data_IF_091019971666
#
_entry.id   IF_091019971666
#
_cell.length_a   1.000
_cell.length_b   1.000
_cell.length_c   1.000
_cell.angle_alpha   90.00
_cell.angle_beta   90.00
_cell.angle_gamma   90.00
#
_symmetry.space_group_name_H-M   'P 1'
#
loop_
_entity.id
_entity.type
_entity.pdbx_description
1 polymer ?
#
# COMPACT_ATOMS: atom_id res chain seq x y z
N UNK A 1 81.26 5.98 -34.45
CA UNK A 1 80.09 6.92 -33.59
C UNK A 1 78.67 6.26 -33.94
N UNK A 2 78.77 4.84 -32.80
CA UNK A 2 77.46 4.18 -32.92
C UNK A 2 77.42 3.26 -31.59
N UNK A 3 77.42 4.11 -30.80
CA UNK A 3 77.89 3.83 -29.44
C UNK A 3 76.62 4.85 -28.30
N UNK A 4 76.48 5.64 -29.37
CA UNK A 4 75.51 6.73 -28.38
C UNK A 4 74.55 7.00 -29.20
N UNK A 5 73.70 6.09 -30.06
CA UNK A 5 72.27 6.20 -30.56
C UNK A 5 71.65 4.71 -30.27
N UNK A 6 72.25 3.78 -29.15
CA UNK A 6 71.58 2.54 -28.51
C UNK A 6 70.97 3.09 -27.15
N UNK A 7 71.56 4.46 -26.37
CA UNK A 7 71.08 4.31 -24.94
C UNK A 7 70.11 5.93 -25.12
N UNK A 8 69.60 6.48 -26.27
CA UNK A 8 68.53 7.57 -26.63
C UNK A 8 66.98 6.29 -27.02
N UNK A 9 67.80 5.19 -27.53
CA UNK A 9 66.12 4.39 -28.09
C UNK A 9 65.85 3.65 -26.46
N UNK A 10 66.80 3.12 -25.80
CA UNK A 10 65.61 2.58 -24.07
C UNK A 10 65.47 3.23 -23.44
N UNK A 11 65.88 4.72 -23.31
CA UNK A 11 64.76 5.82 -22.85
C UNK A 11 63.62 6.43 -23.19
N UNK A 12 63.55 6.34 -24.60
CA UNK A 12 62.13 6.34 -25.02
C UNK A 12 61.57 5.07 -25.49
N UNK A 13 61.75 3.97 -25.33
CA UNK A 13 61.35 2.30 -25.39
C UNK A 13 60.97 1.59 -23.55
N UNK A 14 60.74 2.22 -22.89
CA UNK A 14 61.23 1.77 -21.34
C UNK A 14 59.85 2.83 -20.51
N UNK A 15 59.79 3.71 -21.42
CA UNK A 15 58.19 4.71 -20.37
C UNK A 15 56.87 3.98 -21.17
N UNK A 16 57.02 2.71 -21.44
CA UNK A 16 56.06 2.40 -21.61
C UNK A 16 55.57 0.99 -20.55
N UNK A 17 55.24 2.00 -19.18
CA UNK A 17 54.31 1.76 -18.36
C UNK A 17 53.80 2.49 -16.87
N UNK A 18 52.77 2.91 -16.73
CA UNK A 18 52.17 3.35 -15.94
C UNK A 18 52.06 5.08 -16.34
N UNK A 19 50.93 4.94 -17.80
CA UNK A 19 49.59 5.63 -17.31
C UNK A 19 48.46 5.15 -18.10
N UNK A 20 48.09 3.81 -17.80
CA UNK A 20 46.56 3.33 -17.78
C UNK A 20 45.69 4.51 -17.22
N UNK A 21 45.01 4.73 -18.71
CA UNK A 21 43.79 4.34 -19.08
C UNK A 21 43.25 5.07 -20.48
N UNK A 22 42.44 3.98 -21.21
CA UNK A 22 41.63 4.09 -22.43
C UNK A 22 41.10 5.26 -22.87
N UNK A 23 41.55 6.39 -23.19
CA UNK A 23 41.11 7.30 -24.13
C UNK A 23 40.66 7.10 -25.26
N UNK A 24 39.35 6.04 -24.87
CA UNK A 24 38.17 5.74 -25.70
C UNK A 24 37.85 7.47 -26.01
N UNK A 25 37.96 8.27 -27.11
CA UNK A 25 36.98 9.66 -27.89
C UNK A 25 35.63 8.81 -27.56
N UNK A 26 35.12 8.75 -26.52
CA UNK A 26 33.18 8.97 -26.86
C UNK A 26 33.45 10.52 -27.02
N UNK A 27 33.02 11.29 -27.91
CA UNK A 27 32.77 12.78 -28.32
C UNK A 27 31.40 12.80 -29.01
N UNK A 28 30.68 11.80 -28.62
CA UNK A 28 28.88 12.12 -28.88
C UNK A 28 28.48 12.62 -27.04
N UNK A 29 28.32 14.01 -26.93
CA UNK A 29 26.71 13.80 -26.03
C UNK A 29 25.63 12.66 -26.02
N UNK A 30 25.66 11.72 -26.17
CA UNK A 30 24.49 11.06 -26.53
C UNK A 30 23.29 12.16 -25.53
N UNK A 31 22.95 12.64 -26.25
CA UNK A 31 21.57 13.50 -25.72
C UNK A 31 20.27 12.75 -26.78
N UNK A 32 19.86 11.57 -25.61
CA UNK A 32 18.97 11.17 -25.96
C UNK A 32 17.83 12.16 -25.29
N UNK A 33 17.75 12.83 -26.38
CA UNK A 33 16.24 13.69 -26.59
C UNK A 33 14.96 13.24 -26.76
N UNK A 34 14.79 11.96 -26.64
CA UNK A 34 13.59 10.95 -27.34
C UNK A 34 13.32 9.57 -26.18
N UNK A 35 13.64 9.88 -25.56
CA UNK A 35 14.04 8.74 -24.45
C UNK A 35 12.70 9.83 -23.30
N UNK A 36 11.76 9.21 -23.46
CA UNK A 36 10.54 9.74 -22.92
C UNK A 36 10.50 8.09 -21.55
N UNK A 37 11.54 8.26 -20.68
CA UNK A 37 11.88 7.04 -19.42
C UNK A 37 10.23 7.32 -18.77
N UNK A 38 9.26 6.95 -19.41
CA UNK A 38 8.07 6.73 -18.54
C UNK A 38 7.62 6.01 -17.83
N UNK A 39 8.18 5.79 -16.78
CA UNK A 39 8.01 4.97 -15.55
C UNK A 39 6.54 4.63 -15.46
N UNK A 40 6.19 3.97 -15.80
CA UNK A 40 4.50 3.45 -16.44
C UNK A 40 4.39 3.07 -15.06
N UNK A 41 3.31 3.87 -14.24
CA UNK A 41 2.65 2.95 -13.32
C UNK A 41 1.53 1.96 -13.91
N UNK A 42 1.29 0.88 -12.41
CA UNK A 42 0.14 0.16 -13.12
C UNK A 42 -0.74 0.69 -12.40
N UNK A 43 -1.73 1.08 -13.53
CA UNK A 43 -3.07 1.70 -12.77
C UNK A 43 -4.20 0.08 -12.59
N UNK A 44 -4.01 0.11 -11.41
CA UNK A 44 -5.37 -1.27 -10.99
C UNK A 44 -6.47 -0.66 -10.26
N UNK A 45 -7.44 -0.46 -11.83
CA UNK A 45 -8.57 -0.80 -11.66
C UNK A 45 -9.62 -2.04 -11.02
N UNK A 46 -10.87 -2.17 -10.10
CA UNK A 46 -11.49 -3.02 -10.21
C UNK A 46 -12.92 -2.82 -10.77
N UNK A 47 -13.67 -3.89 -10.99
CA UNK A 47 -15.04 -3.65 -11.22
C UNK A 47 -16.24 -5.09 -9.89
N UNK A 48 -16.84 -4.54 -10.08
CA UNK A 48 -17.89 -6.02 -9.27
C UNK A 48 -18.91 -5.97 -9.89
N UNK A 49 -19.94 -7.29 -10.42
CA UNK A 49 -20.95 -7.76 -10.74
C UNK A 49 -21.56 -8.88 -9.70
N UNK A 50 -22.64 -8.34 -8.78
CA UNK A 50 -23.39 -9.58 -7.75
C UNK A 50 -24.24 -10.09 -7.93
N UNK A 51 -24.97 -11.12 -7.58
CA UNK A 51 -26.11 -11.61 -7.39
C UNK A 51 -26.26 -12.24 -6.12
N UNK A 52 -27.58 -11.77 -5.42
CA UNK A 52 -28.07 -12.48 -4.14
C UNK A 52 -29.34 -13.60 -4.75
N UNK A 53 -29.60 -14.64 -4.53
CA UNK A 53 -30.41 -15.88 -5.05
C UNK A 53 -30.65 -15.62 -6.15
N UNK A 54 -29.60 -15.39 -7.17
CA UNK A 54 -29.58 -15.33 -8.23
C UNK A 54 -30.04 -14.30 -9.06
N UNK A 55 -30.70 -13.03 -8.19
CA UNK A 55 -31.25 -11.97 -8.54
C UNK A 55 -30.05 -10.76 -8.53
N UNK A 56 -30.14 -10.26 -9.81
CA UNK A 56 -28.94 -8.67 -9.53
C UNK A 56 -29.19 -7.88 -8.37
N UNK A 57 -27.84 -8.11 -7.53
CA UNK A 57 -27.66 -6.97 -6.55
C UNK A 57 -27.06 -5.53 -6.68
N UNK A 58 -27.45 -4.58 -6.90
CA UNK A 58 -27.06 -2.87 -7.71
C UNK A 58 -26.45 -2.59 -6.52
N UNK A 59 -26.50 -2.84 -4.97
CA UNK A 59 -25.95 -2.01 -3.76
C UNK A 59 -24.21 -2.67 -3.97
N UNK A 60 -24.39 -4.11 -4.08
CA UNK A 60 -22.57 -4.87 -4.66
C UNK A 60 -21.78 -4.15 -5.75
N UNK A 61 -23.14 -4.29 -6.66
CA UNK A 61 -22.56 -3.86 -8.06
C UNK A 61 -22.14 -2.63 -8.38
N UNK A 62 -20.58 -2.44 -8.82
CA UNK A 62 -20.21 -0.96 -9.31
C UNK A 62 -19.30 -1.73 -10.53
N UNK A 63 -19.18 -0.62 -11.03
CA UNK A 63 -18.05 -0.26 -12.58
C UNK A 63 -16.67 -0.13 -12.13
N UNK A 64 -15.83 -0.06 -13.19
CA UNK A 64 -14.55 0.32 -12.80
C UNK A 64 -13.96 1.02 -11.82
N UNK A 65 -13.21 1.18 -10.64
CA UNK A 65 -12.44 2.12 -9.36
C UNK A 65 -11.93 1.93 -8.83
N UNK A 66 -11.02 2.84 -8.37
CA UNK A 66 -9.82 2.53 -7.10
C UNK A 66 -10.94 2.31 -5.77
N UNK A 67 -9.74 1.26 -5.02
CA UNK A 67 -11.16 1.14 -4.51
C UNK A 67 -10.92 1.91 -3.12
N UNK A 68 -11.68 2.34 -2.74
CA UNK A 68 -12.31 3.29 -1.49
C UNK A 68 -12.64 3.01 -0.63
N UNK A 69 -14.02 2.70 -0.58
CA UNK A 69 -15.30 2.25 0.33
C UNK A 69 -16.53 1.42 -0.80
N UNK A 70 -16.03 0.44 -1.79
CA UNK A 70 -16.68 -0.17 -2.17
C UNK A 70 -17.05 -1.58 -1.74
N UNK A 71 -18.28 -1.82 -1.79
CA UNK A 71 -18.72 -3.02 -1.19
C UNK A 71 -18.68 -4.46 -1.56
N UNK A 72 -18.39 -5.60 -1.77
CA UNK A 72 -18.33 -6.73 -2.59
C UNK A 72 -19.52 -7.61 -1.78
N UNK A 73 -20.17 -7.78 -0.98
CA UNK A 73 -21.33 -7.69 -0.12
C UNK A 73 -21.66 -7.23 0.98
N UNK A 74 -22.91 -7.00 0.70
CA UNK A 74 -23.52 -5.99 2.11
C UNK A 74 -25.17 -6.61 2.33
N UNK A 75 -25.12 -7.35 3.21
CA UNK A 75 -26.12 -7.90 3.66
C UNK A 75 -26.78 -8.39 5.10
N UNK A 76 -27.96 -7.44 5.06
CA UNK A 76 -28.78 -7.20 6.75
C UNK A 76 -29.67 -8.15 6.93
N UNK A 77 -30.06 -9.18 6.33
CA UNK A 77 -31.09 -10.33 6.78
C UNK A 77 -30.60 -11.65 5.60
N UNK A 78 -29.80 -12.38 6.00
CA UNK A 78 -29.53 -13.65 5.87
C UNK A 78 -30.02 -14.70 6.42
N UNK A 79 -30.71 -16.16 5.44
CA UNK A 79 -31.66 -16.78 6.04
C UNK A 79 -30.87 -17.95 5.20
N UNK A 80 -31.22 -19.11 6.19
CA UNK A 80 -30.57 -20.76 6.00
C UNK A 80 -30.76 -21.01 4.50
N UNK A 81 -30.53 -21.13 3.50
CA UNK A 81 -29.75 -21.57 2.58
C UNK A 81 -29.88 -20.62 1.21
N UNK A 82 -29.60 -19.11 2.12
CA UNK A 82 -29.09 -17.81 1.19
C UNK A 82 -28.01 -18.31 0.32
N UNK A 83 -27.41 -17.40 -0.69
CA UNK A 83 -26.00 -17.46 -1.49
C UNK A 83 -26.02 -16.37 -2.21
N UNK A 84 -24.62 -16.11 -2.44
CA UNK A 84 -24.60 -15.21 -3.43
C UNK A 84 -23.32 -15.04 -4.07
N UNK A 85 -23.61 -14.31 -5.47
CA UNK A 85 -22.03 -14.59 -6.62
C UNK A 85 -21.73 -13.75 -7.34
N UNK A 86 -20.83 -13.44 -7.13
CA UNK A 86 -20.06 -12.14 -7.81
C UNK A 86 -18.60 -12.39 -9.15
N UNK A 87 -18.49 -11.65 -10.08
CA UNK A 87 -17.83 -11.71 -10.83
C UNK A 87 -16.95 -10.44 -10.63
N UNK A 88 -15.75 -10.83 -10.07
CA UNK A 88 -14.89 -9.54 -9.58
C UNK A 88 -13.68 -9.22 -10.95
N UNK A 89 -13.61 -8.46 -11.34
CA UNK A 89 -13.01 -8.04 -12.70
C UNK A 89 -11.53 -7.49 -12.32
N UNK A 90 -10.13 -7.29 -12.44
CA UNK A 90 -9.11 -7.16 -12.33
C UNK A 90 -8.66 -6.71 -13.89
N UNK A 91 -8.54 -5.17 -13.59
CA UNK A 91 -7.85 -4.27 -14.56
C UNK A 91 -6.61 -3.56 -14.80
N UNK A 92 -5.40 -3.80 -15.41
CA UNK A 92 -4.12 -3.27 -15.18
C UNK A 92 -3.92 -2.92 -16.93
N UNK A 93 -3.58 -1.87 -17.13
CA UNK A 93 -3.87 -0.72 -18.11
C UNK A 93 -2.10 -0.80 -18.58
N UNK A 94 -1.31 -0.01 -18.24
CA UNK A 94 0.12 0.17 -18.55
C UNK A 94 1.37 -0.58 -18.49
N UNK A 95 1.31 -1.40 -17.75
CA UNK A 95 2.64 -2.24 -17.98
C UNK A 95 2.18 -3.73 -17.31
N UNK A 96 3.08 -4.75 -17.77
CA UNK A 96 3.13 -6.32 -17.02
C UNK A 96 3.03 -5.98 -15.21
N UNK A 97 2.24 -6.48 -14.46
CA UNK A 97 2.63 -6.42 -13.27
C UNK A 97 1.90 -7.66 -12.00
N UNK A 98 2.45 -7.64 -11.22
CA UNK A 98 2.24 -9.01 -9.97
C UNK A 98 0.98 -8.22 -9.58
N UNK A 99 -0.03 -9.33 -8.93
CA UNK A 99 -0.98 -9.15 -7.84
C UNK A 99 -1.18 -10.16 -6.64
N UNK A 100 -1.62 -9.58 -5.69
CA UNK A 100 -1.97 -10.02 -4.74
C UNK A 100 -3.43 -9.79 -4.58
N UNK A 101 -4.27 -10.36 -3.79
CA UNK A 101 -4.92 -10.10 -2.83
C UNK A 101 -5.69 -10.92 -1.94
N UNK A 102 -5.80 -9.77 -0.26
CA UNK A 102 -5.56 -9.60 0.90
C UNK A 102 -7.49 -9.41 1.53
N UNK A 103 -7.14 -10.54 2.61
CA UNK A 103 -8.31 -10.31 3.28
C UNK A 103 -7.93 -10.10 4.70
N UNK A 104 -8.65 -9.20 5.39
CA UNK A 104 -8.79 -9.17 6.62
C UNK A 104 -10.14 -8.94 7.50
N UNK A 105 -10.10 -10.42 8.31
CA UNK A 105 -11.53 -10.22 8.68
C UNK A 105 -11.37 -9.65 10.06
N UNK A 106 -12.84 -8.50 9.72
CA UNK A 106 -12.53 -7.21 11.14
C UNK A 106 -13.48 -7.56 11.92
N UNK A 107 -14.52 -8.56 11.82
CA UNK A 107 -15.82 -9.05 12.34
C UNK A 107 -16.56 -9.84 12.22
N UNK A 108 -16.44 -10.81 13.01
CA UNK A 108 -17.38 -12.18 12.96
C UNK A 108 -17.85 -12.08 14.45
N UNK A 109 -18.91 -11.22 14.61
CA UNK A 109 -19.27 -10.49 16.46
C UNK A 109 -20.99 -11.02 16.88
N UNK A 110 -21.30 -11.94 18.26
CA UNK A 110 -22.39 -11.69 18.22
C UNK A 110 -23.24 -10.04 18.60
N UNK A 111 -23.59 -9.73 17.80
CA UNK A 111 -24.47 -7.71 18.00
C UNK A 111 -25.04 -7.42 19.43
N UNK A 112 -26.22 -9.25 19.28
CA UNK A 112 -27.01 -8.90 20.32
C UNK A 112 -27.39 -10.40 20.64
N UNK A 113 -27.67 -10.98 22.03
CA UNK A 113 -27.93 -12.12 21.89
C UNK A 113 -30.04 -11.90 22.52
N UNK A 114 -30.44 -12.41 21.71
CA UNK A 114 -31.96 -12.57 21.51
C UNK A 114 -32.41 -13.68 21.15
N UNK A 115 -33.47 -14.38 22.29
CA UNK A 115 -34.57 -15.45 22.18
C UNK A 115 -34.96 -15.43 20.18
N UNK A 116 -34.77 -16.48 19.85
CA UNK A 116 -34.21 -18.11 19.99
C UNK A 116 -33.13 -18.58 20.38
N UNK A 117 -32.32 -17.63 19.54
CA UNK A 117 -31.25 -17.43 19.22
C UNK A 117 -30.35 -18.04 21.10
N UNK A 118 -30.38 -17.62 21.97
CA UNK A 118 -29.87 -18.07 23.45
C UNK A 118 -30.64 -19.48 23.90
N UNK A 119 -31.38 -20.28 22.66
CA UNK A 119 -31.89 -21.42 23.19
C UNK A 119 -30.91 -22.69 22.94
N UNK A 120 -30.16 -21.88 21.15
CA UNK A 120 -29.59 -22.31 20.49
C UNK A 120 -28.00 -22.54 20.56
N UNK A 121 -27.40 -20.85 21.10
CA UNK A 121 -26.32 -20.62 21.43
C UNK A 121 -26.61 -20.04 22.82
N UNK A 122 -25.56 -21.00 23.71
CA UNK A 122 -25.55 -20.82 25.17
C UNK A 122 -24.26 -20.01 25.56
N UNK A 123 -23.23 -19.74 24.37
CA UNK A 123 -22.22 -19.13 24.65
C UNK A 123 -22.46 -17.40 24.76
N UNK A 124 -22.99 -16.98 23.75
CA UNK A 124 -23.81 -15.58 23.19
C UNK A 124 -23.97 -14.42 25.18
N UNK A 125 -22.78 -13.40 24.85
CA UNK A 125 -22.84 -13.07 26.21
C UNK A 125 -22.19 -11.28 25.31
N UNK A 126 -23.58 -11.10 25.19
CA UNK A 126 -23.19 -9.37 24.93
C UNK A 126 -24.17 -8.33 25.71
N UNK A 127 -23.30 -6.90 25.83
CA UNK A 127 -21.91 -6.57 25.55
C UNK A 127 -21.17 -7.08 25.53
N UNK A 128 -19.88 -7.71 25.44
CA UNK A 128 -19.04 -7.88 25.98
C UNK A 128 -17.09 -7.21 25.19
N UNK A 129 -17.67 -7.03 24.15
CA UNK A 129 -16.71 -6.04 23.25
C UNK A 129 -15.26 -7.06 22.78
N UNK A 130 -15.45 -8.32 22.54
CA UNK A 130 -15.23 -9.39 22.05
C UNK A 130 -15.58 -8.66 20.58
N UNK A 131 -15.10 -9.06 19.31
CA UNK A 131 -15.14 -9.18 17.88
C UNK A 131 -15.23 -10.61 17.18
N UNK A 132 -14.84 -11.29 17.25
CA UNK A 132 -14.75 -12.55 17.47
C UNK A 132 -15.50 -13.75 17.88
N UNK A 133 -16.34 -13.16 18.68
CA UNK A 133 -16.99 -14.64 19.30
C UNK A 133 -18.09 -15.25 18.84
N UNK A 134 -18.62 -14.31 17.54
CA UNK A 134 -19.86 -14.89 16.89
C UNK A 134 -19.51 -16.01 15.79
N UNK A 135 -20.81 -16.42 15.84
CA UNK A 135 -20.97 -18.07 14.87
C UNK A 135 -21.46 -17.58 13.39
N UNK A 136 -22.10 -16.89 12.66
CA UNK A 136 -21.89 -16.26 11.16
C UNK A 136 -20.76 -16.94 10.43
N UNK A 137 -19.58 -16.35 10.76
CA UNK A 137 -18.89 -16.69 9.92
C UNK A 137 -18.17 -17.93 9.57
N UNK A 138 -18.09 -19.03 11.01
CA UNK A 138 -18.31 -20.62 10.50
C UNK A 138 -19.03 -20.98 10.16
N UNK A 139 -20.36 -20.91 9.84
CA UNK A 139 -21.43 -21.09 9.04
C UNK A 139 -21.48 -20.79 7.74
N UNK A 140 -20.65 -19.33 6.85
CA UNK A 140 -20.66 -18.95 5.75
C UNK A 140 -19.68 -19.55 4.89
N UNK A 141 -20.06 -20.36 3.99
CA UNK A 141 -18.42 -21.05 3.41
C UNK A 141 -18.66 -19.93 2.01
N UNK A 142 -17.51 -19.48 1.53
CA UNK A 142 -16.58 -19.15 0.62
C UNK A 142 -15.88 -19.63 -0.46
N UNK A 143 -16.15 -19.66 -1.48
CA UNK A 143 -15.11 -19.73 -2.73
C UNK A 143 -14.80 -19.46 -3.94
N UNK A 144 -13.89 -19.29 -4.37
CA UNK A 144 -13.20 -18.31 -5.20
C UNK A 144 -12.30 -18.92 -6.43
N UNK A 145 -12.64 -18.88 -7.83
CA UNK A 145 -11.95 -19.60 -8.87
C UNK A 145 -11.35 -18.42 -9.86
N UNK A 146 -10.97 -18.84 -10.85
CA UNK A 146 -10.69 -17.99 -11.88
C UNK A 146 -11.31 -18.33 -12.78
N UNK A 147 -12.66 -17.47 -12.91
CA UNK A 147 -13.77 -17.20 -13.93
C UNK A 147 -13.24 -16.55 -15.83
N UNK A 148 -13.97 -17.18 -16.37
CA UNK A 148 -14.21 -16.51 -17.76
C UNK A 148 -15.23 -14.95 -18.09
N UNK A 149 -15.34 -14.77 -16.75
CA UNK A 149 -16.13 -13.40 -17.18
C UNK A 149 -17.63 -13.64 -16.67
N UNK A 150 -18.29 -15.06 -16.90
CA UNK A 150 -20.07 -15.06 -16.50
C UNK A 150 -20.33 -15.39 -15.09
N UNK A 151 -19.56 -15.31 -14.39
CA UNK A 151 -19.89 -15.71 -12.83
C UNK A 151 -20.71 -16.68 -12.66
N UNK A 152 -20.40 -18.29 -13.61
CA UNK A 152 -20.84 -19.13 -13.37
C UNK A 152 -19.63 -20.08 -13.39
N UNK A 153 -19.97 -21.34 -12.09
CA UNK A 153 -18.68 -22.18 -12.41
C UNK A 153 -19.08 -23.38 -13.21
N UNK A 154 -17.84 -23.60 -14.17
CA UNK A 154 -18.11 -24.71 -15.26
C UNK A 154 -17.18 -25.75 -15.07
N UNK A 155 -17.24 -26.96 -15.77
CA UNK A 155 -16.51 -27.98 -15.81
C UNK A 155 -14.77 -27.65 -15.91
N UNK A 156 -14.47 -27.01 -16.69
CA UNK A 156 -13.23 -26.95 -16.70
C UNK A 156 -12.25 -26.48 -15.36
N UNK A 157 -13.32 -25.28 -14.85
CA UNK A 157 -13.42 -24.43 -13.96
C UNK A 157 -12.66 -24.38 -12.58
N UNK A 158 -13.27 -25.92 -12.56
CA UNK A 158 -13.24 -26.86 -10.97
C UNK A 158 -12.04 -26.83 -10.54
N UNK A 159 -10.92 -26.89 -11.59
CA UNK A 159 -9.38 -27.49 -11.05
C UNK A 159 -8.86 -25.60 -10.96
N UNK A 160 -9.45 -24.64 -11.41
CA UNK A 160 -9.13 -23.66 -10.78
C UNK A 160 -9.72 -22.74 -9.87
N UNK A 161 -10.51 -23.55 -9.05
CA UNK A 161 -10.99 -22.98 -7.67
C UNK A 161 -9.80 -22.98 -6.70
N UNK A 162 -8.92 -21.46 -5.96
CA UNK A 162 -7.64 -21.62 -5.69
C UNK A 162 -8.31 -21.31 -4.18
N UNK A 163 -9.09 -20.79 -3.80
CA UNK A 163 -9.32 -20.60 -2.42
C UNK A 163 -11.27 -21.27 -2.06
N UNK A 164 -11.51 -21.91 -0.63
CA UNK A 164 -12.48 -22.09 -0.01
C UNK A 164 -12.25 -22.93 1.55
N UNK A 165 -13.72 -22.33 1.99
CA UNK A 165 -13.52 -22.46 3.39
C UNK A 165 -14.43 -22.19 4.06
N UNK A 166 -14.48 -21.99 5.28
CA UNK A 166 -15.55 -20.86 6.27
C UNK A 166 -15.04 -19.65 5.67
N UNK A 167 -15.74 -18.71 6.53
CA UNK A 167 -15.16 -17.30 6.10
C UNK A 167 -14.11 -16.76 7.06
N UNK A 168 -13.96 -17.11 8.51
CA UNK A 168 -12.68 -16.72 9.17
C UNK A 168 -11.56 -18.21 8.62
N UNK A 169 -11.34 -18.57 7.93
CA UNK A 169 -10.24 -19.45 6.87
C UNK A 169 -10.21 -18.53 5.17
N UNK A 170 -11.26 -18.73 4.99
CA UNK A 170 -11.05 -17.46 3.76
C UNK A 170 -10.68 -15.67 3.79
N UNK A 171 -11.21 -15.50 4.43
CA UNK A 171 -12.00 -13.85 4.29
C UNK A 171 -10.79 -13.50 6.04
N UNK A 172 -9.58 -14.28 5.92
CA UNK A 172 -8.89 -14.02 6.84
C UNK A 172 -7.34 -14.10 6.41
N UNK A 173 -6.71 -14.46 5.05
CA UNK A 173 -5.67 -14.32 4.15
C UNK A 173 -5.24 -14.17 3.31
N UNK A 174 -4.03 -14.47 2.78
CA UNK A 174 -3.42 -13.44 1.91
C UNK A 174 -3.95 -14.30 0.21
N UNK A 175 -4.03 -14.56 -0.50
CA UNK A 175 -4.03 -15.06 -2.10
C UNK A 175 -3.44 -14.22 -2.93
N UNK A 176 -1.91 -15.46 -3.73
CA UNK A 176 -1.50 -14.68 -4.64
C UNK A 176 -2.38 -15.06 -5.87
N UNK A 177 -2.59 -13.61 -6.74
CA UNK A 177 -2.72 -14.08 -8.10
C UNK A 177 -1.87 -13.95 -9.05
N UNK A 178 -1.08 -13.23 -8.93
CA UNK A 178 0.53 -13.65 -9.53
C UNK A 178 1.67 -12.78 -9.39
N UNK A 179 2.73 -13.52 -8.72
CA UNK A 179 4.07 -13.34 -8.41
C UNK A 179 5.47 -13.91 -9.47
N UNK A 180 6.26 -13.60 -8.87
CA UNK A 180 7.38 -14.24 -9.67
C UNK A 180 7.17 -16.10 -9.60
N UNK A 181 6.92 -16.42 -8.50
CA UNK A 181 6.52 -17.85 -8.41
C UNK A 181 5.65 -18.99 -9.00
N UNK A 182 4.27 -18.08 -9.16
CA UNK A 182 2.75 -18.56 -9.17
C UNK A 182 2.19 -17.48 -10.02
N UNK A 183 1.31 -17.94 -11.39
CA UNK A 183 0.26 -16.93 -11.70
C UNK A 183 -0.96 -17.89 -11.34
N UNK A 184 -2.19 -17.86 -11.28
CA UNK A 184 -3.51 -18.36 -11.13
C UNK A 184 -4.05 -18.08 -12.40
N UNK A 185 -3.85 -17.13 -13.32
CA UNK A 185 -4.71 -16.72 -14.22
C UNK A 185 -3.92 -17.48 -15.51
N UNK A 186 -2.48 -17.39 -15.67
CA UNK A 186 -1.82 -18.12 -16.95
C UNK A 186 -0.57 -19.05 -16.02
N UNK A 187 0.84 -18.50 -16.62
CA UNK A 187 1.82 -19.45 -16.65
C UNK A 187 2.53 -19.15 -15.27
N UNK A 188 2.96 -20.17 -14.34
CA UNK A 188 3.60 -19.59 -13.34
C UNK A 188 4.98 -18.96 -13.61
N UNK A 189 5.46 -18.00 -12.60
CA UNK A 189 6.62 -17.19 -13.33
C UNK A 189 6.61 -15.99 -14.45
N UNK A 190 5.00 -15.90 -14.10
CA UNK A 190 4.86 -14.69 -15.72
C UNK A 190 4.03 -13.69 -15.10
N UNK A 191 4.13 -12.41 -14.91
CA UNK A 191 3.57 -11.57 -14.58
C UNK A 191 1.69 -11.37 -15.18
N UNK A 192 0.85 -10.93 -14.73
CA UNK A 192 -0.15 -10.25 -15.81
C UNK A 192 -0.02 -9.17 -16.54
N UNK A 193 -0.31 -9.51 -17.71
CA UNK A 193 -0.25 -8.36 -19.23
C UNK A 193 -1.07 -7.42 -18.87
N UNK A 194 -0.61 -6.50 -19.29
CA UNK A 194 -1.46 -5.35 -19.28
C UNK A 194 -2.20 -5.22 -20.54
N UNK A 195 -3.53 -4.48 -20.51
CA UNK A 195 -4.60 -4.11 -21.31
C UNK A 195 -5.54 -5.13 -21.21
N UNK A 196 -4.96 -6.02 -20.01
CA UNK A 196 -6.05 -7.67 -20.36
C UNK A 196 -6.67 -7.92 -19.05
N UNK A 197 -8.46 -8.14 -18.91
CA UNK A 197 -9.18 -8.21 -17.65
C UNK A 197 -9.20 -9.81 -17.22
N UNK A 198 -9.00 -10.15 -16.22
CA UNK A 198 -9.05 -11.02 -15.67
C UNK A 198 -10.03 -11.09 -14.40
N UNK A 199 -10.62 -12.54 -14.19
CA UNK A 199 -11.99 -12.46 -13.72
C UNK A 199 -11.72 -13.44 -12.35
N UNK A 200 -12.43 -12.93 -11.18
CA UNK A 200 -12.43 -13.95 -10.01
C UNK A 200 -14.12 -14.08 -9.97
N UNK A 201 -14.68 -15.21 -10.09
CA UNK A 201 -15.54 -15.65 -9.49
C UNK A 201 -15.15 -16.03 -8.14
N UNK A 202 -16.64 -15.50 -7.64
CA UNK A 202 -16.40 -15.69 -5.97
C UNK A 202 -18.30 -16.29 -5.96
N UNK A 203 -18.21 -17.11 -4.74
CA UNK A 203 -19.62 -17.63 -3.98
C UNK A 203 -19.50 -17.61 -2.74
N UNK A 204 -20.51 -17.64 -2.20
CA UNK A 204 -20.70 -17.81 -1.07
C UNK A 204 -22.41 -18.43 -0.19
N UNK A 205 -22.21 -18.84 0.50
CA UNK A 205 -23.18 -19.91 1.07
C UNK A 205 -23.56 -19.71 2.56
N UNK A 206 -24.72 -19.34 2.99
CA UNK A 206 -25.08 -19.61 4.29
C UNK A 206 -25.90 -20.94 4.48
N UNK A 207 -24.54 -21.95 4.94
CA UNK A 207 -24.78 -23.06 5.09
C UNK A 207 -23.61 -23.89 4.99
N UNK A 208 -24.68 -25.34 3.91
CA UNK A 208 -23.58 -26.20 3.08
C UNK A 208 -23.24 -25.84 1.87
N UNK A 209 -22.20 -25.56 1.40
CA UNK A 209 -21.97 -25.49 -0.30
C UNK A 209 -21.86 -26.96 -0.17
N UNK A 210 -22.69 -27.48 -0.77
CA UNK A 210 -22.81 -29.16 -1.51
C UNK A 210 -22.58 -29.19 -2.65
N UNK A 211 -21.49 -30.34 -3.06
CA UNK A 211 -20.25 -29.99 -4.00
C UNK A 211 -20.90 -29.77 -5.19
N UNK A 212 -19.42 -28.81 -5.41
CA UNK A 212 -20.40 -28.09 -6.77
C UNK A 212 -20.56 -28.16 -7.96
N UNK A 213 -21.86 -28.27 -8.79
CA UNK A 213 -22.28 -29.07 -9.50
C UNK A 213 -22.23 -27.86 -10.68
N UNK A 214 -20.53 -28.02 -11.36
CA UNK A 214 -20.60 -26.98 -12.67
C UNK A 214 -21.56 -27.43 -13.41
N UNK A 215 -21.76 -25.99 -14.14
CA UNK A 215 -22.43 -26.24 -15.61
C UNK A 215 -21.34 -27.08 -16.59
N UNK A 216 -22.20 -26.92 -17.79
CA UNK A 216 -21.29 -27.53 -19.05
C UNK A 216 -20.57 -25.78 -19.83
N UNK A 217 -19.33 -25.92 -19.91
CA UNK A 217 -19.04 -25.42 -20.50
C UNK A 217 -19.27 -24.94 -21.77
N UNK A 218 -19.40 -23.33 -21.84
CA UNK A 218 -20.02 -22.95 -23.10
C UNK A 218 -18.54 -21.83 -23.91
N UNK A 219 -18.03 -21.51 -23.30
CA UNK A 219 -17.02 -20.42 -24.09
C UNK A 219 -17.06 -18.82 -24.25
N UNK A 220 -18.41 -18.83 -24.02
CA UNK A 220 -18.60 -17.34 -24.17
C UNK A 220 -18.27 -16.15 -23.24
N UNK A 221 -17.78 -16.54 -21.86
CA UNK A 221 -17.31 -15.93 -21.11
C UNK A 221 -18.22 -14.41 -20.63
N UNK A 222 -18.19 -12.82 -20.56
CA UNK A 222 -19.12 -11.93 -20.52
C UNK A 222 -19.93 -12.08 -20.86
N UNK A 223 -20.05 -12.87 -22.33
CA UNK A 223 -21.10 -12.71 -23.61
C UNK A 223 -21.84 -13.89 -23.40
N UNK A 224 -21.95 -14.96 -22.50
CA UNK A 224 -22.82 -16.02 -21.90
C UNK A 224 -24.15 -15.37 -21.83
N UNK A 225 -24.93 -16.45 -22.01
CA UNK A 225 -26.46 -16.03 -21.83
C UNK A 225 -26.49 -17.02 -20.30
N UNK A 226 -25.72 -17.84 -20.49
CA UNK A 226 -25.92 -18.50 -18.91
C UNK A 226 -25.07 -17.29 -17.49
N UNK A 227 -26.23 -16.99 -16.57
CA UNK A 227 -25.68 -16.77 -15.69
C UNK A 227 -26.57 -16.71 -14.27
N UNK A 228 -25.58 -16.23 -13.41
CA UNK A 228 -26.55 -16.45 -11.72
C UNK A 228 -28.10 -16.20 -12.26
N UNK A 229 -28.60 -14.73 -12.82
CA UNK A 229 -29.79 -14.64 -12.89
C UNK A 229 -30.52 -16.04 -13.92
N UNK A 230 -30.02 -16.53 -14.56
CA UNK A 230 -30.88 -17.44 -15.33
C UNK A 230 -31.02 -19.17 -15.05
N UNK A 231 -29.68 -19.13 -14.40
CA UNK A 231 -29.34 -21.00 -13.87
C UNK A 231 -28.96 -20.72 -12.25
N UNK A 232 -28.27 -21.62 -11.86
CA UNK A 232 -27.76 -21.93 -10.72
C UNK A 232 -26.39 -21.59 -10.26
N UNK A 233 -25.79 -20.59 -11.37
CA UNK A 233 -24.50 -20.14 -11.50
C UNK A 233 -23.46 -21.71 -11.29
N UNK A 234 -23.73 -22.69 -11.43
CA UNK A 234 -23.05 -24.13 -10.77
C UNK A 234 -22.88 -24.10 -9.25
N UNK A 235 -23.33 -23.18 -8.18
CA UNK A 235 -23.65 -23.76 -6.54
C UNK A 235 -24.72 -24.18 -6.42
N UNK A 236 -24.92 -24.53 -5.36
CA UNK A 236 -25.82 -25.09 -4.56
C UNK A 236 -25.84 -25.15 -2.86
N UNK A 237 -26.49 -24.10 -2.37
CA UNK A 237 -26.74 -23.84 -0.86
C UNK A 237 -27.35 -24.84 -0.01
N UNK A 238 -27.16 -25.16 0.60
CA UNK A 238 -28.38 -26.69 2.16
C UNK A 238 -28.06 -25.66 3.02
N UNK A 239 -29.40 -24.46 3.41
CA UNK A 239 -29.13 -24.04 4.94
C UNK A 239 -29.87 -25.01 5.90
N UNK A 240 -30.84 -26.22 5.28
CA UNK A 240 -30.74 -27.18 6.34
C UNK A 240 -30.41 -27.72 8.08
N UNK A 241 -28.86 -27.33 7.80
CA UNK A 241 -28.57 -27.66 8.75
C UNK A 241 -28.40 -26.38 9.73
N UNK A 242 -28.86 -25.63 9.94
CA UNK A 242 -28.56 -24.08 10.39
C UNK A 242 -29.86 -23.99 11.54
N UNK A 243 -29.02 -23.68 12.97
CA UNK A 243 -30.00 -23.31 14.10
C UNK A 243 -30.29 -22.06 13.93
N UNK A 244 -30.93 -21.41 15.17
CA UNK A 244 -30.98 -20.22 15.79
C UNK A 244 -29.68 -19.28 16.10
N UNK A 245 -28.37 -20.47 15.97
CA UNK A 245 -27.12 -19.83 16.93
C UNK A 245 -26.48 -18.62 16.17
N UNK A 246 -26.83 -18.61 14.73
CA UNK A 246 -26.46 -17.43 14.37
C UNK A 246 -27.02 -16.36 14.25
N UNK A 247 -28.48 -16.22 14.79
CA UNK A 247 -29.13 -15.17 14.69
C UNK A 247 -28.26 -13.83 15.41
N UNK A 248 -28.51 -12.44 14.65
CA UNK A 248 -28.18 -11.28 15.48
C UNK A 248 -26.69 -10.97 15.15
N UNK A 249 -25.88 -12.08 14.75
CA UNK A 249 -24.49 -11.87 14.65
C UNK A 249 -23.85 -11.09 13.58
N UNK A 250 -23.05 -10.24 13.38
CA UNK A 250 -22.11 -10.26 12.29
C UNK A 250 -21.17 -10.35 11.64
N UNK A 251 -20.84 -10.37 10.44
CA UNK A 251 -19.45 -10.83 9.73
C UNK A 251 -18.80 -9.51 8.99
N UNK A 252 -17.86 -8.88 9.12
CA UNK A 252 -17.21 -7.74 8.32
C UNK A 252 -15.77 -8.12 8.01
N UNK A 253 -15.39 -7.85 6.40
CA UNK A 253 -13.89 -8.01 6.30
C UNK A 253 -13.65 -7.13 5.60
N UNK A 254 -12.58 -6.56 5.39
CA UNK A 254 -11.73 -5.92 4.52
C UNK A 254 -10.78 -6.49 3.35
N UNK A 255 -11.09 -6.27 2.04
CA UNK A 255 -10.69 -6.84 0.82
C UNK A 255 -9.73 -5.67 0.26
N UNK A 256 -8.21 -6.12 -0.03
CA UNK A 256 -7.65 -5.22 -0.77
C UNK A 256 -6.99 -5.99 -2.26
N UNK A 257 -6.52 -5.47 -2.90
CA UNK A 257 -5.93 -5.69 -4.29
C UNK A 257 -4.81 -4.88 -4.27
N UNK A 258 -3.27 -5.58 -4.57
CA UNK A 258 -2.03 -5.18 -4.55
C UNK A 258 -1.71 -5.06 -6.15
N UNK A 259 -1.03 -4.23 -6.27
CA UNK A 259 -0.50 -4.65 -7.69
C UNK A 259 0.97 -3.88 -7.73
N UNK A 260 1.97 -4.66 -8.07
CA UNK A 260 3.40 -4.40 -8.36
C UNK A 260 3.98 -4.35 -9.59
N UNK A 261 4.76 -3.43 -10.44
CA UNK A 261 4.68 -3.18 -11.85
C UNK A 261 5.95 -4.50 -11.13
N UNK A 262 6.10 -5.56 -13.05
CA UNK A 262 6.76 -6.37 -12.97
C UNK A 262 8.59 -6.47 -12.74
N UNK A 263 8.56 -5.59 -13.77
CA UNK A 263 10.21 -4.82 -14.24
C UNK A 263 10.43 -3.85 -12.68
N UNK A 264 9.55 -3.95 -11.75
CA UNK A 264 10.47 -2.60 -11.06
C UNK A 264 10.89 -4.17 -9.96
N UNK A 265 10.28 -5.31 -9.38
CA UNK A 265 10.73 -6.27 -8.57
C UNK A 265 10.37 -7.76 -9.54
N UNK A 266 11.57 -8.25 -10.79
CA UNK A 266 11.37 -9.24 -11.11
C UNK A 266 11.34 -10.97 -10.56
N UNK A 267 11.45 -10.36 -9.10
CA UNK A 267 11.07 -11.49 -7.94
C UNK A 267 10.44 -11.42 -6.76
N UNK A 268 9.84 -10.49 -6.75
CA UNK A 268 8.62 -10.19 -6.34
C UNK A 268 7.75 -11.38 -5.60
N UNK A 269 7.34 -12.03 -4.12
CA UNK A 269 6.50 -12.95 -3.63
C UNK A 269 5.35 -12.47 -3.30
N UNK A 270 4.03 -12.80 -3.09
CA UNK A 270 3.07 -12.10 -2.22
C UNK A 270 3.22 -12.83 -0.49
N UNK A 271 3.77 -13.97 -0.77
CA UNK A 271 3.72 -14.55 0.70
C UNK A 271 5.18 -14.16 0.86
N UNK A 272 5.16 -13.61 2.45
CA UNK A 272 6.46 -12.94 2.98
C UNK A 272 6.47 -11.24 3.31
N UNK A 273 5.69 -10.52 2.04
CA UNK A 273 5.14 -9.42 2.94
C UNK A 273 4.11 -9.65 3.45
N UNK A 274 4.15 -8.78 5.13
CA UNK A 274 3.36 -8.34 5.38
C UNK A 274 2.01 -7.38 4.08
N UNK A 275 1.07 -8.25 4.48
CA UNK A 275 0.08 -7.08 3.64
C UNK A 275 0.04 -5.71 3.83
N UNK A 276 -0.76 -5.08 2.80
CA UNK A 276 -0.34 -3.43 3.42
C UNK A 276 -1.63 -3.71 4.64
N UNK A 277 -0.60 -4.22 6.07
CA UNK A 277 -1.51 -3.61 6.90
C UNK A 277 -1.17 -2.17 7.16
N UNK A 278 -2.57 -1.73 7.57
CA UNK A 278 -3.14 -0.16 8.04
C UNK A 278 -1.35 0.50 8.58
N UNK A 279 -1.01 1.25 7.60
CA UNK A 279 0.82 1.88 8.18
C UNK A 279 0.76 1.53 9.25
N UNK A 280 1.61 1.06 10.29
CA UNK A 280 1.56 0.57 11.89
C UNK A 280 1.69 2.03 12.03
N UNK A 281 0.83 2.78 13.21
CA UNK A 281 1.11 4.08 13.72
C UNK A 281 2.74 4.29 14.08
N UNK A 282 3.65 5.38 13.77
CA UNK A 282 5.46 5.69 13.68
C UNK A 282 5.21 4.88 16.01
N UNK A 283 4.34 5.59 16.90
CA UNK A 283 4.42 5.06 18.12
C UNK A 283 4.52 3.62 18.43
N UNK A 284 3.68 2.55 16.89
CA UNK A 284 3.65 1.01 17.76
C UNK A 284 4.79 0.24 17.48
N UNK A 285 5.93 1.17 17.54
CA UNK A 285 7.89 0.91 17.78
C UNK A 285 8.09 1.49 19.05
N UNK A 286 8.48 0.53 19.62
CA UNK A 286 9.02 0.65 21.26
C UNK A 286 10.24 1.67 21.12
N UNK A 287 10.67 1.81 20.03
CA UNK A 287 11.93 2.53 19.64
C UNK A 287 12.27 3.06 18.07
N UNK A 288 12.06 3.94 17.55
CA UNK A 288 12.04 5.03 16.70
C UNK A 288 13.52 6.36 16.74
N UNK A 289 13.73 6.61 15.53
CA UNK A 289 14.41 7.60 15.16
C UNK A 289 14.05 8.17 13.85
N UNK A 290 13.54 9.29 14.45
CA UNK A 290 12.13 10.06 13.52
C UNK A 290 12.53 11.71 12.89
N UNK A 291 12.76 11.99 11.81
CA UNK A 291 12.93 13.13 10.93
C UNK A 291 11.83 14.00 10.59
N UNK A 292 11.40 15.21 11.35
CA UNK A 292 10.28 16.17 10.85
C UNK A 292 10.86 16.76 9.44
N UNK A 293 10.23 17.22 8.66
CA UNK A 293 10.99 17.75 7.25
C UNK A 293 9.84 18.94 7.11
N UNK A 294 9.84 19.85 7.87
CA UNK A 294 8.88 21.19 7.31
C UNK A 294 8.88 21.76 6.51
N UNK A 295 8.10 21.86 5.27
CA UNK A 295 8.18 23.10 4.42
C UNK A 295 7.68 24.68 5.40
N UNK A 296 8.67 25.39 4.73
CA UNK A 296 8.51 26.82 5.58
C UNK A 296 8.63 27.65 4.15
N UNK A 297 8.26 27.45 2.98
CA UNK A 297 8.04 28.05 1.67
C UNK A 297 6.95 29.35 1.73
N UNK A 298 7.69 29.99 0.56
CA UNK A 298 6.75 31.58 0.68
C UNK A 298 5.48 31.22 0.07
N UNK A 299 4.69 30.26 0.16
CA UNK A 299 3.14 29.92 0.26
C UNK A 299 2.36 29.73 1.42
N UNK A 300 3.31 29.39 1.99
CA UNK A 300 2.97 29.27 3.63
C UNK A 300 2.53 30.58 4.21
N UNK A 301 1.45 31.16 4.80
CA UNK A 301 0.98 32.01 5.23
C UNK A 301 1.62 32.29 6.70
N UNK A 302 1.80 33.40 7.41
CA UNK A 302 1.82 33.28 8.97
C UNK A 302 1.10 32.55 9.82
N UNK A 303 -0.59 32.46 9.36
CA UNK A 303 -1.38 31.74 9.92
C UNK A 303 -1.56 30.51 9.68
N UNK A 304 -0.86 29.84 8.30
CA UNK A 304 -1.07 28.88 8.50
C UNK A 304 0.77 27.95 8.83
N UNK A 305 1.88 28.75 8.92
CA UNK A 305 3.06 28.40 9.30
C UNK A 305 2.61 28.34 11.17
N UNK A 306 1.81 28.74 11.80
CA UNK A 306 1.55 29.28 13.38
C UNK A 306 0.75 27.50 13.47
N UNK A 307 -0.34 26.63 12.54
CA UNK A 307 -1.19 25.93 12.76
C UNK A 307 -0.28 24.52 12.27
N UNK A 308 0.88 24.90 11.27
CA UNK A 308 1.86 23.79 10.76
C UNK A 308 2.67 23.44 12.47
N UNK A 309 3.18 24.99 12.90
CA UNK A 309 3.74 24.52 14.32
C UNK A 309 3.17 23.83 15.04
N UNK A 310 1.69 24.33 15.56
CA UNK A 310 1.22 23.79 16.57
C UNK A 310 0.82 21.89 16.23
N UNK A 311 0.72 21.66 15.21
CA UNK A 311 0.23 20.29 14.66
C UNK A 311 1.48 19.55 15.15
N UNK A 312 2.55 19.87 13.94
CA UNK A 312 3.89 19.53 14.77
C UNK A 312 4.13 19.42 16.19
N UNK A 313 3.99 20.31 16.82
CA UNK A 313 4.35 20.56 18.37
C UNK A 313 3.35 19.22 19.03
N UNK A 314 2.21 18.96 18.93
CA UNK A 314 0.87 18.49 19.22
C UNK A 314 1.52 16.89 18.91
N UNK A 315 2.09 16.43 17.50
CA UNK A 315 3.18 15.17 17.33
C UNK A 315 4.03 14.95 17.93
N UNK A 316 4.62 15.96 18.19
CA UNK A 316 5.98 15.53 19.00
C UNK A 316 5.58 15.47 21.12
N UNK A 317 5.03 15.71 21.42
CA UNK A 317 4.15 15.75 22.71
C UNK A 317 3.36 14.52 22.59
N UNK A 318 2.51 13.73 21.55
CA UNK A 318 2.11 12.47 21.36
C UNK A 318 3.24 10.97 21.36
N UNK A 319 4.20 11.73 20.54
CA UNK A 319 5.09 10.45 20.37
C UNK A 319 5.91 10.63 21.40
N UNK A 320 5.98 11.58 22.71
CA UNK A 320 6.72 11.73 23.62
C UNK A 320 8.43 11.17 23.58
N UNK A 321 9.43 12.15 23.24
CA UNK A 321 10.72 11.20 23.15
C UNK A 321 11.02 10.71 24.25
N UNK A 322 11.81 10.07 24.07
CA UNK A 322 12.51 9.48 25.20
C UNK A 322 14.05 8.96 25.21
N UNK A 323 14.65 8.98 25.87
CA UNK A 323 16.64 8.28 26.02
C UNK A 323 16.14 6.41 25.24
N UNK A 324 15.11 5.64 25.59
CA UNK A 324 14.60 4.45 25.49
C UNK A 324 13.92 4.33 24.59
N UNK A 325 12.97 5.45 23.72
CA UNK A 325 11.71 4.99 22.90
C UNK A 325 12.17 6.04 21.60
N UNK A 326 11.33 7.05 21.47
CA UNK A 326 11.96 7.92 19.95
C UNK A 326 12.51 9.10 20.43
N UNK A 327 13.61 9.12 19.53
CA UNK A 327 14.54 9.89 19.11
C UNK A 327 13.62 11.24 18.07
N UNK A 328 13.41 12.60 18.16
CA UNK A 328 13.08 13.25 17.16
C UNK A 328 14.18 14.11 16.50
N UNK A 329 14.27 14.53 15.03
CA UNK A 329 15.36 15.48 14.66
C UNK A 329 14.49 16.27 13.64
N UNK A 330 14.97 17.09 12.86
CA UNK A 330 14.20 18.47 12.55
C UNK A 330 15.11 19.03 10.95
N UNK A 331 14.74 18.91 9.75
CA UNK A 331 15.14 19.75 8.64
C UNK A 331 13.56 20.42 8.36
N UNK A 332 14.10 21.50 7.79
CA UNK A 332 13.00 22.70 7.14
C UNK A 332 13.23 23.17 5.90
N UNK A 333 12.79 22.92 4.54
CA UNK A 333 13.25 23.55 3.60
C UNK A 333 12.51 24.61 3.60
N UNK A 334 12.84 26.11 2.31
CA UNK A 334 12.52 26.80 1.30
C UNK A 334 13.22 26.62 0.04
N UNK A 335 13.48 27.83 -0.19
CA UNK A 335 14.69 27.77 -1.28
C UNK A 335 16.16 27.02 -1.20
N UNK A 336 16.24 26.72 0.18
CA UNK A 336 17.63 26.15 0.79
C UNK A 336 16.81 25.03 2.01
N UNK A 337 17.16 23.91 2.16
CA UNK A 337 16.92 23.41 3.15
C UNK A 337 18.17 23.75 4.44
N UNK A 338 18.07 23.24 5.30
CA UNK A 338 18.35 23.72 6.98
C UNK A 338 17.89 22.08 7.69
N UNK A 339 19.29 21.95 8.22
CA UNK A 339 19.32 21.09 9.96
C UNK A 339 18.45 21.71 10.64
N UNK A 340 17.68 21.87 11.24
CA UNK A 340 17.36 22.11 12.36
C UNK A 340 17.90 21.86 13.61
N UNK A 341 17.66 21.07 13.99
CA UNK A 341 18.01 19.68 14.90
C UNK A 341 18.16 18.91 14.81
N UNK A 342 19.24 18.15 15.58
CA UNK A 342 19.84 16.81 15.31
C UNK A 342 19.04 15.64 16.34
N UNK A 343 18.89 14.38 15.61
CA UNK A 343 18.14 13.63 16.67
C UNK A 343 18.69 13.73 18.25
N UNK A 344 17.21 14.08 18.92
CA UNK A 344 17.48 14.00 20.58
C UNK A 344 16.05 13.57 21.35
N UNK A 345 16.70 12.72 22.36
CA UNK A 345 14.98 12.45 23.13
C UNK A 345 14.57 13.62 23.74
N UNK A 346 15.25 14.87 23.90
CA UNK A 346 14.94 15.96 24.44
C UNK A 346 13.53 16.56 23.96
N UNK A 347 12.34 16.54 24.19
CA UNK A 347 10.86 17.27 23.81
C UNK A 347 10.80 18.53 23.64
N UNK A 348 11.77 19.65 24.90
CA UNK A 348 11.65 20.79 24.11
C UNK A 348 12.89 21.64 23.72
N UNK A 349 13.57 20.59 23.41
CA UNK A 349 14.38 21.01 21.84
C UNK A 349 14.15 21.16 20.79
N UNK A 350 13.01 20.08 21.08
CA UNK A 350 12.14 19.97 19.29
C UNK A 350 11.32 20.92 19.23
N UNK A 351 10.62 21.11 20.41
CA UNK A 351 9.49 22.42 20.77
C UNK A 351 9.84 23.55 20.03
N UNK A 352 11.44 23.82 20.97
CA UNK A 352 12.45 24.87 20.39
C UNK A 352 12.50 25.44 19.26
N UNK A 353 13.08 24.11 18.38
CA UNK A 353 13.38 24.00 17.05
C UNK A 353 12.06 24.45 16.05
N UNK A 354 11.01 23.68 16.20
CA UNK A 354 10.09 23.77 15.51
C UNK A 354 9.18 25.94 15.94
N UNK A 355 9.10 26.03 16.55
CA UNK A 355 8.83 27.22 16.94
C UNK A 355 9.42 28.66 16.32
N UNK A 356 11.13 28.16 16.00
CA UNK A 356 11.71 29.28 15.85
C UNK A 356 11.78 29.48 13.88
N UNK A 357 11.01 28.37 13.14
CA UNK A 357 11.50 28.97 11.98
C UNK A 357 10.38 29.38 11.60
N UNK A 358 10.50 30.33 9.87
CA UNK A 358 9.95 31.34 9.49
C UNK A 358 9.92 31.19 8.04
N UNK A 359 8.52 31.61 7.53
CA UNK A 359 8.13 30.65 6.08
C UNK A 359 8.53 32.22 5.50
N UNK A 360 9.00 31.71 4.01
CA UNK A 360 9.47 32.81 2.57
C UNK A 360 10.63 32.16 1.69
N UNK A 361 10.51 32.38 0.59
CA UNK A 361 11.33 31.99 -0.51
C UNK A 361 10.21 30.76 -1.24
N UNK A 362 11.65 30.21 -1.78
CA UNK A 362 10.56 28.65 -2.74
C UNK A 362 10.31 27.64 -1.88
N UNK A 363 10.53 26.71 -3.28
CA UNK A 363 10.14 24.92 -2.19
C UNK A 363 11.02 24.24 -2.82
N UNK A 364 12.08 23.52 -2.01
CA UNK A 364 13.50 23.10 -2.38
C UNK A 364 13.60 21.41 -1.47
N UNK A 365 11.78 20.49 -1.83
CA UNK A 365 11.88 19.28 -0.98
C UNK A 365 13.09 18.73 -1.24
N UNK A 366 13.92 18.20 -1.94
CA UNK A 366 15.02 17.88 -2.30
C UNK A 366 16.01 17.91 -0.79
N UNK A 367 16.49 19.30 -0.53
CA UNK A 367 17.05 19.57 0.48
C UNK A 367 16.68 19.08 1.81
N UNK A 368 15.24 18.92 2.19
CA UNK A 368 14.83 18.84 3.27
C UNK A 368 14.77 17.20 3.25
N UNK A 369 14.57 16.41 2.34
CA UNK A 369 15.10 15.34 2.14
C UNK A 369 16.38 14.98 2.79
N UNK A 370 17.21 15.23 1.94
CA UNK A 370 18.65 14.78 1.57
C UNK A 370 19.35 14.91 3.10
N UNK A 371 19.16 16.34 4.07
CA UNK A 371 19.46 16.74 5.34
C UNK A 371 18.76 15.51 6.15
N UNK A 372 17.51 15.23 6.03
CA UNK A 372 16.96 13.93 7.24
C UNK A 372 17.56 13.13 6.69
N UNK A 373 17.64 12.11 5.53
CA UNK A 373 18.49 11.12 5.30
C UNK A 373 19.85 11.09 5.95
N UNK A 374 20.61 12.31 5.44
CA UNK A 374 22.33 12.43 6.06
C UNK A 374 21.65 11.69 7.68
N UNK A 375 20.98 12.92 8.38
CA UNK A 375 20.84 12.61 9.70
C UNK A 375 20.32 11.32 10.53
N UNK A 376 19.94 10.48 9.61
CA UNK A 376 19.79 8.86 9.59
C UNK A 376 20.35 7.76 9.11
N UNK A 377 21.09 8.06 8.02
CA UNK A 377 22.54 7.21 7.80
C UNK A 377 24.10 7.13 8.31
N UNK A 378 23.76 7.45 9.34
CA UNK A 378 25.23 7.81 10.13
C UNK A 378 24.65 7.47 12.29
N UNK A 379 25.09 5.86 12.24
CA UNK A 379 24.41 5.52 13.75
C UNK A 379 26.22 5.77 14.42
N UNK A 380 27.49 6.45 13.93
CA UNK A 380 28.44 6.24 13.90
C UNK A 380 28.74 8.18 15.11
N UNK A 381 27.76 8.84 14.84
CA UNK A 381 27.45 10.55 15.13
C UNK A 381 26.88 10.25 16.59
N UNK A 382 26.46 9.40 17.31
CA UNK A 382 25.80 8.77 18.07
C UNK A 382 24.08 10.04 18.60
N UNK A 383 23.64 10.22 17.17
CA UNK A 383 22.45 10.62 17.47
C UNK A 383 21.64 9.77 16.71
N UNK A 384 21.61 9.02 15.87
CA UNK A 384 21.14 7.79 14.93
C UNK A 384 21.74 6.60 15.70
N UNK A 385 20.86 5.85 16.00
CA UNK A 385 21.12 5.08 16.78
C UNK A 385 20.65 3.35 15.35
N UNK A 386 21.03 2.25 15.73
CA UNK A 386 21.60 1.04 14.52
C UNK A 386 19.79 0.79 14.42
N UNK A 387 20.09 0.44 12.85
CA UNK A 387 18.20 0.84 12.27
C UNK A 387 17.52 -0.86 12.74
N UNK A 388 18.49 -1.98 13.14
CA UNK A 388 17.63 -3.07 13.04
C UNK A 388 16.95 -2.90 15.21
N UNK A 389 17.63 -1.81 15.75
CA UNK A 389 16.63 -1.80 17.00
C UNK A 389 16.29 -0.61 16.73
N UNK A 390 16.29 0.36 15.99
CA UNK A 390 15.16 2.01 16.06
C UNK A 390 15.18 2.55 14.50
N UNK A 391 14.32 1.72 14.32
CA UNK A 391 13.66 1.94 12.78
C UNK A 391 13.78 3.06 12.10
N UNK A 392 13.90 3.88 11.40
CA UNK A 392 14.40 5.57 10.65
C UNK A 392 13.00 5.58 9.75
N UNK A 393 12.64 6.75 9.87
CA UNK A 393 10.80 7.41 9.33
C UNK A 393 11.53 9.10 9.10
N UNK A 394 11.07 9.29 8.12
CA UNK A 394 11.03 10.74 7.62
C UNK A 394 9.61 10.97 7.60
N UNK A 395 9.24 12.11 8.31
CA UNK A 395 7.85 12.59 7.72
C UNK A 395 7.71 14.48 7.25
N UNK A 396 7.32 14.10 6.00
CA UNK A 396 7.25 14.96 4.97
C UNK A 396 5.79 16.00 4.95
N UNK A 397 6.22 17.32 5.49
CA UNK A 397 4.69 17.87 5.43
C UNK A 397 5.37 19.08 4.44
N UNK A 398 4.28 19.58 3.55
CA UNK A 398 4.15 20.86 2.34
C UNK A 398 2.67 20.78 1.90
N UNK A 399 3.14 21.93 1.77
CA UNK A 399 1.58 22.92 0.75
C UNK A 399 1.74 23.06 -0.96
N UNK A 400 2.67 22.54 -1.44
CA UNK A 400 2.97 22.06 -2.63
C UNK A 400 4.07 22.25 -3.32
N UNK A 401 4.61 21.97 -4.79
CA UNK A 401 5.31 21.40 -5.17
C UNK A 401 6.90 21.70 -5.11
N UNK A 402 7.38 20.65 -5.24
CA UNK A 402 9.01 21.13 -5.40
C UNK A 402 9.76 22.45 -6.75
N UNK A 403 10.02 23.33 -6.32
CA UNK A 403 10.08 24.30 -7.38
C UNK A 403 12.27 24.83 -7.13
N UNK A 404 12.29 24.25 -6.69
CA UNK A 404 13.92 24.37 -6.35
C UNK A 404 14.54 22.59 -6.75
N UNK A 405 15.61 22.26 -6.90
CA UNK A 405 16.46 23.48 -7.91
C UNK A 405 15.65 24.17 -9.05
N UNK A 406 15.72 25.06 -9.78
CA UNK A 406 15.10 25.57 -11.12
C UNK A 406 15.12 24.23 -12.25
N UNK A 407 14.15 23.73 -12.52
CA UNK A 407 14.28 22.85 -14.08
C UNK A 407 14.75 21.50 -13.61
N UNK A 408 14.65 20.92 -12.33
CA UNK A 408 14.62 19.30 -11.80
C UNK A 408 14.28 19.04 -10.40
N UNK A 409 13.50 20.25 -10.27
CA UNK A 409 13.39 20.28 -8.59
C UNK A 409 12.32 18.64 -8.43
N UNK A 410 11.88 18.66 -9.49
CA UNK A 410 10.21 17.64 -9.06
C UNK A 410 11.52 15.87 -8.80
N UNK A 411 11.84 16.06 -10.39
CA UNK A 411 13.23 14.65 -10.04
C UNK A 411 14.45 14.80 -9.49
N UNK A 412 14.73 15.63 -8.92
CA UNK A 412 15.87 15.69 -7.69
C UNK A 412 15.18 15.24 -6.35
N UNK A 413 13.99 16.11 -6.04
CA UNK A 413 13.81 15.30 -5.34
C UNK A 413 13.07 13.84 -4.89
N UNK A 414 12.03 13.58 -5.92
CA UNK A 414 12.68 11.74 -6.05
C UNK A 414 13.24 10.93 -6.18
N UNK A 415 14.41 11.59 -6.62
CA UNK A 415 15.67 10.84 -6.03
C UNK A 415 16.33 10.67 -5.12
N UNK A 416 15.97 11.75 -4.40
CA UNK A 416 16.26 12.23 -2.50
C UNK A 416 15.36 11.29 -1.94
N UNK A 417 14.11 11.04 -2.50
CA UNK A 417 12.91 9.97 -1.29
C UNK A 417 13.50 8.68 -1.78
N UNK A 418 13.84 8.64 -3.28
CA UNK A 418 14.44 6.88 -3.61
C UNK A 418 16.17 6.80 -2.59
N UNK A 419 16.53 7.79 -2.71
CA UNK A 419 18.20 6.87 -1.75
C UNK A 419 17.64 7.31 -0.50
N UNK A 420 16.37 7.54 0.15
CA UNK A 420 16.17 7.52 1.80
C UNK A 420 15.39 6.18 1.60
N UNK A 421 14.71 5.81 0.86
CA UNK A 421 14.41 4.20 0.83
C UNK A 421 15.34 3.36 0.75
N UNK A 422 15.74 3.39 -0.13
CA UNK A 422 17.27 2.31 -0.57
C UNK A 422 18.35 2.52 0.50
N UNK A 423 18.23 3.34 1.73
CA UNK A 423 19.08 2.88 2.64
C UNK A 423 17.83 2.59 3.83
N UNK A 424 16.85 1.93 4.04
CA UNK A 424 16.42 1.57 4.92
C UNK A 424 15.24 2.48 5.83
N UNK A 425 14.72 3.34 5.02
CA UNK A 425 13.98 4.77 5.92
C UNK A 425 12.64 5.16 5.33
N UNK A 426 11.76 4.83 6.10
CA UNK A 426 10.34 4.90 5.85
C UNK A 426 9.78 5.96 5.72
N UNK A 427 9.23 6.53 4.25
CA UNK A 427 8.93 7.92 3.79
C UNK A 427 7.23 8.21 4.31
N UNK A 428 6.70 8.86 5.37
CA UNK A 428 5.30 9.25 5.24
C UNK A 428 5.65 10.59 4.46
N UNK A 429 4.05 11.27 3.92
CA UNK A 429 4.29 12.44 3.22
C UNK A 429 2.66 13.73 3.74
N UNK A 430 2.67 14.39 4.52
CA UNK A 430 1.59 15.09 4.65
C UNK A 430 1.11 16.32 3.52
N UNK A 431 0.46 16.01 2.40
CA UNK A 431 0.40 17.09 1.41
C UNK A 431 -0.97 18.21 2.21
N UNK A 432 -0.44 19.19 2.62
CA UNK A 432 -1.47 20.29 2.77
C UNK A 432 -2.44 21.13 1.81
N UNK A 433 -3.70 20.79 1.90
CA UNK A 433 -4.76 21.80 0.95
C UNK A 433 -4.20 21.22 -0.48
N UNK A 434 -4.68 22.02 -1.50
CA UNK A 434 -5.06 21.85 -2.82
C UNK A 434 -4.32 22.08 -3.79
N UNK A 435 -2.81 22.93 -3.42
CA UNK A 435 -1.87 23.08 -4.19
C UNK A 435 0.03 22.32 -4.27
N UNK A 436 -0.66 21.01 -3.55
CA UNK A 436 -0.31 19.82 -3.98
C UNK A 436 -0.26 18.89 -5.11
N UNK A 437 0.58 19.03 -5.57
CA UNK A 437 0.28 17.29 -6.43
C UNK A 437 0.14 16.36 -5.85
N UNK A 438 -1.15 15.82 -5.48
CA UNK A 438 -0.65 14.73 -4.86
C UNK A 438 -0.69 13.22 -5.12
N UNK A 439 -0.60 13.30 -6.55
CA UNK A 439 -0.39 11.74 -7.75
C UNK A 439 1.40 12.14 -7.49
N UNK A 440 1.71 13.10 -7.56
CA UNK A 440 3.24 12.99 -7.33
C UNK A 440 4.15 12.75 -5.96
N UNK A 441 3.44 13.49 -5.00
CA UNK A 441 4.04 13.44 -3.39
C UNK A 441 3.28 11.96 -3.46
N UNK A 442 2.67 10.69 -3.47
CA UNK A 442 2.35 9.50 -3.36
C UNK A 442 3.05 8.33 -3.89
N UNK A 443 3.32 8.85 -5.21
CA UNK A 443 3.70 7.64 -6.22
C UNK A 443 5.68 8.07 -6.35
N UNK A 444 6.23 9.30 -5.88
CA UNK A 444 7.17 9.47 -6.48
C UNK A 444 8.27 9.71 -5.17
N UNK A 445 7.80 10.40 -4.16
CA UNK A 445 8.33 10.86 -2.52
C UNK A 445 7.77 10.30 -1.29
N UNK A 446 6.64 9.45 -1.64
CA UNK A 446 6.05 8.47 0.24
C UNK A 446 6.51 7.13 -0.64
N UNK A 447 6.87 6.95 0.79
CA UNK A 447 7.34 5.22 0.09
C UNK A 447 6.35 4.13 0.05
N UNK A 448 5.41 4.87 -0.02
CA UNK A 448 4.01 3.83 -1.37
C UNK A 448 2.72 4.62 -0.82
N UNK A 449 1.60 4.47 -1.20
CA UNK A 449 0.16 4.76 -1.20
C UNK A 449 -0.37 5.08 0.09
N UNK A 450 0.12 3.82 1.12
CA UNK A 450 -0.55 3.81 2.46
C UNK A 450 0.39 4.74 3.36
N UNK A 451 1.41 5.35 3.00
CA UNK A 451 2.48 6.30 3.28
C UNK A 451 1.75 8.06 3.58
N UNK A 452 1.08 8.04 2.12
CA UNK A 452 0.69 9.53 1.46
C UNK A 452 -0.72 10.09 2.27
N UNK A 453 -0.66 11.09 3.12
CA UNK A 453 -1.92 11.72 3.44
C UNK A 453 -2.60 12.76 3.24
N UNK A 454 -3.82 13.06 2.36
CA UNK A 454 -4.20 14.50 2.44
C UNK A 454 -4.50 14.90 3.25
N UNK A 455 -4.00 16.59 3.66
CA UNK A 455 -4.75 17.12 4.41
C UNK A 455 -5.42 18.11 3.73
N UNK A 456 -6.67 18.31 3.89
CA UNK A 456 -7.78 19.22 3.53
C UNK A 456 -7.15 20.92 3.97
N UNK A 457 -6.69 20.99 5.14
CA UNK A 457 -6.61 22.15 5.91
C UNK A 457 -5.61 21.97 7.34
N UNK A 458 -4.95 22.51 8.02
CA UNK A 458 -4.10 22.65 9.12
C UNK A 458 -4.75 22.05 10.29
N UNK A 459 -6.15 22.19 10.65
CA UNK A 459 -6.87 21.34 11.45
C UNK A 459 -6.37 19.99 11.37
N UNK A 460 -7.16 19.45 9.77
CA UNK A 460 -6.68 17.94 9.45
C UNK A 460 -5.09 17.53 9.65
N UNK A 461 -4.53 18.33 9.39
CA UNK A 461 -2.91 18.04 9.42
C UNK A 461 -2.64 17.60 10.98
N UNK A 462 -3.13 18.10 11.82
CA UNK A 462 -3.27 17.88 13.30
C UNK A 462 -3.60 16.42 13.58
N UNK A 463 -4.80 16.07 13.00
CA UNK A 463 -5.30 14.50 12.99
C UNK A 463 -4.48 13.98 12.95
N UNK A 464 -4.15 13.83 11.37
CA UNK A 464 -2.97 12.99 10.83
C UNK A 464 -1.98 12.76 11.65
N UNK A 465 -1.07 13.68 11.90
CA UNK A 465 -0.31 13.95 12.61
C UNK A 465 -0.10 12.88 13.92
N UNK A 466 -1.43 13.23 14.50
CA UNK A 466 -1.30 12.74 16.00
C UNK A 466 -2.11 11.12 15.64
N UNK A 467 -2.54 11.04 14.31
CA UNK A 467 -3.03 9.43 14.36
C UNK A 467 -1.46 8.49 14.46
N UNK A 468 -0.16 9.28 13.30
CA UNK A 468 0.93 8.89 12.87
C UNK A 468 1.58 8.42 14.46
N UNK A 469 1.25 9.12 15.57
CA UNK A 469 2.00 9.42 17.17
C UNK A 469 1.10 8.42 18.29
N UNK A 470 -0.03 7.84 17.84
CA UNK A 470 -0.51 7.21 18.68
C UNK A 470 -0.80 5.56 18.20
N UNK A 471 -0.29 4.53 18.52
CA UNK A 471 -0.66 3.30 18.69
C UNK A 471 -2.14 2.63 19.07
N UNK A 472 -2.79 2.13 18.40
CA UNK A 472 -4.12 1.72 18.62
C UNK A 472 -4.11 0.52 19.60
N UNK A 473 -4.44 0.59 20.93
CA UNK A 473 -4.86 -0.61 21.78
C UNK A 473 -5.26 -1.49 21.19
#
# INVERSE_FOLDING_TARGET
MKRLLLSLAIIAGVSALVLRFSGAFLSDTEISSDNVLEAGEVDLQIDNESFYNGDPSPDTSWGLNDLTSQLFFNFTDLKPGDYGEDTISIHGDTNPYWACMDFALTKDDDISCTEPELLDDHSCDEPNGDLFDGELGKNLLFMFWVDDGDNVLESDELEKIFHKGSAPTVLDSQVTLADAATNIFGTNGQPLEPSRTYYIGKAWCFGSLLQPLPLQQNNLGPDSPITPANSTGGIYCDGSILNNATQTDALMTDITFNALQARHDPNFTCSGQPGPSPTPPIACSEKVDTMLVLDRSGSISSSELTDLKNAANAFVTTLAPSTDGAHIGMSSFATTGTLNLHLTATEADVHTAINAITSGGFTNLKEGIDLAKIELDNPGDNHDRADADSPDFIIIITDGNPNRPEGTAETDAANSADNARAAGVEVFVVGVGSDVDATYLTTEIADDASHYFAAADFDDLQAILEGLATCPE
#
